data_IF_595181425730
#
_entry.id   IF_595181425730
#
_cell.length_a   1.000
_cell.length_b   1.000
_cell.length_c   1.000
_cell.angle_alpha   90.00
_cell.angle_beta   90.00
_cell.angle_gamma   90.00
#
_symmetry.space_group_name_H-M   'P 1'
#
loop_
_entity.id
_entity.type
_entity.pdbx_description
1 polymer ?
#
# COMPACT_ATOMS: atom_id res chain seq x y z
N UNK A 1 8.16 -19.82 21.50
CA UNK A 1 8.13 -19.16 20.41
C UNK A 1 9.31 -20.24 19.29
N UNK A 2 8.76 -20.74 17.70
CA UNK A 2 9.18 -21.20 17.07
C UNK A 2 10.29 -20.41 15.94
N UNK A 3 11.48 -20.80 15.77
CA UNK A 3 12.41 -19.78 15.00
C UNK A 3 12.92 -20.70 14.11
N UNK A 4 13.26 -19.85 12.78
CA UNK A 4 14.19 -20.09 11.52
C UNK A 4 14.55 -19.20 11.28
N UNK A 5 16.27 -19.57 10.93
CA UNK A 5 17.24 -18.47 10.66
C UNK A 5 18.39 -18.80 9.71
N UNK A 6 18.92 -18.11 8.85
CA UNK A 6 20.17 -18.15 8.16
C UNK A 6 21.04 -18.39 9.52
N UNK A 7 21.98 -19.00 9.33
CA UNK A 7 23.73 -18.39 10.64
C UNK A 7 24.48 -18.56 9.61
N UNK A 8 25.67 -16.95 10.03
CA UNK A 8 27.14 -17.73 9.72
C UNK A 8 27.87 -18.40 9.72
N UNK A 9 28.72 -18.96 9.45
CA UNK A 9 29.60 -20.64 9.77
C UNK A 9 30.53 -20.08 10.56
N UNK A 10 30.82 -18.76 10.64
CA UNK A 10 31.83 -17.62 11.55
C UNK A 10 31.57 -17.32 13.04
N UNK A 11 30.48 -17.82 12.90
CA UNK A 11 30.00 -18.10 14.72
C UNK A 11 30.58 -18.68 15.56
N UNK A 12 30.92 -18.43 16.63
CA UNK A 12 31.66 -19.21 18.03
C UNK A 12 30.55 -20.25 18.52
N UNK A 13 31.02 -21.43 18.88
CA UNK A 13 29.99 -22.60 19.07
C UNK A 13 29.01 -23.20 18.87
N UNK A 14 29.09 -23.37 17.14
CA UNK A 14 28.80 -23.71 16.00
C UNK A 14 29.71 -25.30 16.17
N UNK A 15 28.69 -26.41 16.06
CA UNK A 15 29.24 -27.46 15.82
C UNK A 15 30.12 -27.83 14.26
N UNK A 16 31.53 -28.34 14.42
CA UNK A 16 31.91 -28.77 13.31
C UNK A 16 30.80 -29.78 12.43
N UNK A 17 30.95 -29.23 11.47
CA UNK A 17 30.12 -30.29 10.28
C UNK A 17 30.79 -30.37 8.97
N UNK A 18 30.61 -31.28 8.02
CA UNK A 18 31.39 -31.94 7.27
C UNK A 18 31.70 -30.85 6.42
N UNK A 19 33.09 -31.02 5.75
CA UNK A 19 33.84 -29.79 5.00
C UNK A 19 33.03 -29.37 3.49
N UNK A 20 33.08 -28.37 2.83
CA UNK A 20 32.44 -28.41 1.80
C UNK A 20 33.28 -28.55 0.98
N UNK A 21 34.31 -29.11 0.44
CA UNK A 21 35.07 -29.97 -0.21
C UNK A 21 34.31 -31.13 -0.52
N UNK A 22 33.65 -31.79 0.81
CA UNK A 22 33.90 -33.21 0.14
C UNK A 22 32.12 -33.51 0.17
N UNK A 23 31.19 -32.42 0.55
CA UNK A 23 30.05 -32.56 -0.38
C UNK A 23 29.61 -32.02 -1.51
N UNK A 24 28.83 -33.00 -1.88
CA UNK A 24 28.20 -32.53 -3.03
C UNK A 24 26.70 -31.52 -3.04
N UNK A 25 26.38 -31.55 -4.19
CA UNK A 25 24.99 -30.51 -4.50
C UNK A 25 23.62 -31.64 -3.92
N UNK A 26 23.25 -31.02 -3.00
CA UNK A 26 21.78 -31.59 -2.48
C UNK A 26 22.43 -32.60 -1.24
N UNK A 27 23.64 -32.66 -0.61
CA UNK A 27 23.70 -33.45 0.33
C UNK A 27 23.93 -32.14 1.71
N UNK A 28 23.44 -32.89 2.94
CA UNK A 28 23.26 -32.72 4.35
C UNK A 28 23.67 -33.32 5.26
N UNK A 29 24.10 -32.04 6.12
CA UNK A 29 24.74 -33.01 7.31
C UNK A 29 23.68 -31.85 8.59
N UNK A 30 23.71 -32.41 9.81
CA UNK A 30 23.05 -31.51 10.87
C UNK A 30 23.46 -32.09 12.59
N UNK A 31 23.45 -31.36 13.09
CA UNK A 31 23.43 -31.80 14.34
C UNK A 31 22.73 -31.46 15.21
N UNK A 32 21.98 -31.98 15.98
CA UNK A 32 20.39 -31.79 17.15
C UNK A 32 21.75 -31.25 18.58
N UNK A 33 21.45 -30.48 19.27
CA UNK A 33 21.84 -29.79 20.26
C UNK A 33 20.97 -30.45 21.46
N UNK A 34 21.41 -30.97 22.64
CA UNK A 34 20.58 -31.51 24.06
C UNK A 34 19.17 -30.55 24.13
N UNK A 35 19.57 -29.57 23.63
CA UNK A 35 18.45 -27.89 23.84
C UNK A 35 17.20 -28.22 22.60
N UNK A 36 17.56 -29.35 22.11
CA UNK A 36 16.25 -29.23 21.07
C UNK A 36 16.37 -28.32 19.82
N UNK A 37 17.95 -27.58 19.82
CA UNK A 37 18.48 -26.84 18.74
C UNK A 37 19.06 -27.80 17.66
N UNK A 38 18.13 -27.65 16.57
CA UNK A 38 18.85 -28.41 15.26
C UNK A 38 19.57 -27.25 14.05
N UNK A 39 20.68 -27.58 13.87
CA UNK A 39 21.81 -26.85 13.01
C UNK A 39 21.83 -27.57 11.55
N UNK A 40 21.55 -27.00 11.02
CA UNK A 40 21.55 -27.79 9.52
C UNK A 40 22.89 -27.28 8.65
N UNK A 41 23.23 -28.22 7.55
CA UNK A 41 24.16 -27.77 6.85
C UNK A 41 23.91 -27.93 5.59
N UNK A 42 23.47 -27.22 4.45
CA UNK A 42 23.31 -27.74 2.56
C UNK A 42 23.66 -27.46 1.90
N UNK A 43 24.20 -27.85 1.08
CA UNK A 43 25.24 -27.97 0.07
C UNK A 43 24.29 -27.54 -1.49
N UNK A 44 23.97 -26.30 -1.83
CA UNK A 44 23.59 -26.17 -3.14
C UNK A 44 24.27 -25.73 -4.23
N UNK A 45 24.77 -24.19 -4.83
CA UNK A 45 25.39 -24.21 -5.10
C UNK A 45 26.98 -23.76 -4.15
N UNK A 46 26.46 -23.21 -3.44
CA UNK A 46 27.36 -22.79 -1.86
C UNK A 46 27.11 -23.85 -0.58
N UNK A 47 27.60 -23.59 0.33
CA UNK A 47 27.07 -24.48 1.59
C UNK A 47 25.85 -23.31 2.56
N UNK A 48 25.03 -23.52 3.14
CA UNK A 48 24.08 -22.49 3.35
C UNK A 48 23.79 -23.60 5.01
N UNK A 49 24.14 -22.62 5.85
CA UNK A 49 23.80 -22.95 7.51
C UNK A 49 22.80 -22.45 8.20
N UNK A 50 21.50 -23.33 8.71
CA UNK A 50 20.81 -23.08 8.87
C UNK A 50 20.60 -23.16 10.65
N UNK A 51 19.32 -22.78 11.52
CA UNK A 51 19.46 -23.22 12.97
C UNK A 51 17.71 -22.94 12.90
N UNK A 52 17.29 -24.12 13.38
CA UNK A 52 16.00 -23.71 14.29
C UNK A 52 15.61 -24.48 15.40
N UNK A 53 14.53 -24.19 15.89
CA UNK A 53 14.30 -24.82 17.29
C UNK A 53 12.88 -26.12 17.22
N UNK A 54 12.59 -26.29 15.93
CA UNK A 54 11.32 -26.85 15.59
C UNK A 54 11.66 -28.10 14.14
N UNK A 55 12.57 -27.93 13.84
CA UNK A 55 12.84 -28.82 12.16
C UNK A 55 13.45 -29.80 12.98
N UNK A 56 13.07 -31.19 12.82
CA UNK A 56 13.53 -32.55 13.05
C UNK A 56 14.48 -32.67 11.46
N UNK A 57 14.61 -34.08 11.31
CA UNK A 57 15.82 -34.52 10.07
C UNK A 57 15.40 -34.59 8.53
N UNK A 58 13.85 -34.38 8.44
CA UNK A 58 13.32 -34.27 7.41
C UNK A 58 13.58 -34.11 6.25
N UNK A 59 13.51 -34.63 5.18
CA UNK A 59 13.60 -33.79 4.10
C UNK A 59 12.94 -33.45 2.99
N UNK A 60 13.22 -32.38 1.75
CA UNK A 60 12.13 -32.75 0.89
C UNK A 60 12.81 -32.33 -0.75
N UNK A 61 11.91 -32.24 -1.60
CA UNK A 61 12.65 -31.60 -2.93
C UNK A 61 12.62 -30.26 -2.88
N UNK A 62 13.41 -29.71 -3.61
CA UNK A 62 13.42 -28.39 -3.55
C UNK A 62 13.67 -27.81 -5.26
N UNK A 63 13.21 -27.51 -6.38
CA UNK A 63 13.18 -27.24 -7.66
C UNK A 63 14.05 -25.96 -7.89
N UNK A 64 15.05 -26.35 -8.86
CA UNK A 64 16.14 -25.92 -8.94
C UNK A 64 16.28 -25.40 -10.28
N UNK A 65 16.20 -24.26 -11.10
CA UNK A 65 16.49 -23.82 -12.55
C UNK A 65 18.01 -23.71 -12.52
N UNK A 66 18.68 -24.52 -13.34
CA UNK A 66 19.99 -24.57 -13.91
C UNK A 66 20.37 -23.29 -14.54
N UNK A 67 21.26 -22.65 -15.46
CA UNK A 67 22.17 -21.69 -16.09
C UNK A 67 21.24 -22.02 -17.20
N UNK A 68 20.94 -23.63 -18.08
CA UNK A 68 20.91 -23.82 -19.16
C UNK A 68 19.02 -23.44 -18.98
N UNK A 69 18.29 -23.24 -17.91
CA UNK A 69 16.88 -22.90 -18.20
C UNK A 69 16.48 -24.61 -17.87
N UNK A 70 16.85 -25.14 -17.57
CA UNK A 70 16.25 -26.52 -17.21
C UNK A 70 15.92 -26.85 -15.53
N UNK A 71 15.37 -27.51 -15.22
CA UNK A 71 14.62 -27.31 -14.04
C UNK A 71 15.07 -28.75 -13.45
N UNK A 72 15.70 -29.34 -12.11
CA UNK A 72 15.87 -29.85 -11.42
C UNK A 72 15.29 -29.87 -9.95
N UNK A 73 15.53 -31.43 -9.75
CA UNK A 73 14.58 -31.48 -8.06
C UNK A 73 16.23 -31.56 -7.41
N UNK A 74 16.14 -30.81 -6.60
CA UNK A 74 17.43 -30.97 -5.29
C UNK A 74 16.95 -31.51 -4.00
N UNK A 75 17.64 -32.75 -3.17
CA UNK A 75 17.06 -32.71 -1.96
C UNK A 75 17.35 -31.92 -1.18
N UNK A 76 16.58 -31.37 -0.31
CA UNK A 76 16.94 -30.75 1.16
C UNK A 76 15.92 -30.40 1.83
N UNK A 77 16.51 -30.08 3.04
CA UNK A 77 16.32 -30.12 4.36
C UNK A 77 15.00 -29.49 4.62
N UNK A 78 13.65 -30.14 5.11
CA UNK A 78 12.19 -28.73 5.05
C UNK A 78 12.42 -27.68 5.75
N UNK A 79 13.92 -27.31 6.20
CA UNK A 79 13.79 -26.02 6.98
C UNK A 79 13.87 -24.97 5.99
N UNK A 80 14.71 -25.62 4.52
CA UNK A 80 15.25 -24.73 3.95
C UNK A 80 14.00 -24.28 2.77
N UNK A 81 12.98 -25.34 2.70
CA UNK A 81 11.44 -24.66 1.96
C UNK A 81 10.93 -23.81 2.74
N UNK A 82 10.32 -23.76 4.20
CA UNK A 82 10.07 -23.61 5.48
C UNK A 82 10.71 -22.16 5.82
N UNK A 83 12.07 -21.56 5.43
CA UNK A 83 12.85 -20.56 5.40
C UNK A 83 12.74 -19.78 4.17
N UNK A 84 12.58 -20.21 2.84
CA UNK A 84 12.81 -19.61 1.75
C UNK A 84 10.62 -19.29 1.44
N UNK A 85 9.67 -20.20 2.06
CA UNK A 85 8.44 -19.69 2.19
C UNK A 85 8.29 -18.53 3.06
N UNK A 86 9.02 -18.41 3.75
CA UNK A 86 8.69 -17.00 4.82
C UNK A 86 9.55 -15.82 4.99
N UNK A 87 10.43 -15.85 4.62
CA UNK A 87 11.74 -14.66 4.77
C UNK A 87 11.09 -13.56 3.74
N UNK A 88 10.35 -14.21 2.55
CA UNK A 88 10.25 -12.89 1.16
C UNK A 88 8.81 -11.66 2.19
N UNK A 89 8.40 -12.15 3.22
CA UNK A 89 7.23 -11.38 3.93
C UNK A 89 8.13 -9.96 3.87
N UNK A 90 9.43 -9.13 4.94
CA UNK A 90 10.15 -8.06 4.80
C UNK A 90 10.04 -7.72 3.19
N UNK A 91 10.81 -8.59 2.97
CA UNK A 91 11.52 -8.06 1.22
C UNK A 91 10.83 -7.43 0.18
N UNK A 92 9.08 -7.86 0.61
CA UNK A 92 8.33 -7.89 -0.30
C UNK A 92 7.70 -6.24 0.27
N UNK A 93 7.25 -6.03 1.42
CA UNK A 93 7.26 -4.98 2.33
C UNK A 93 8.23 -3.79 1.97
N UNK A 94 9.57 -3.75 1.77
CA UNK A 94 10.99 -3.23 1.43
C UNK A 94 10.40 -3.01 0.40
N UNK A 95 10.49 -3.79 -0.76
CA UNK A 95 9.78 -3.69 -2.20
C UNK A 95 8.88 -2.57 -2.47
N UNK A 96 7.43 -2.55 -1.74
CA UNK A 96 6.62 -2.04 -2.29
C UNK A 96 7.09 -0.54 -1.61
N UNK A 97 7.31 -0.40 -0.63
CA UNK A 97 7.82 1.17 -0.08
C UNK A 97 8.86 1.71 -1.19
N UNK A 98 9.73 1.27 -1.54
CA UNK A 98 10.42 1.30 -2.49
C UNK A 98 10.00 1.85 -3.98
N UNK A 99 9.31 1.16 -4.07
CA UNK A 99 8.71 1.32 -5.84
C UNK A 99 7.70 2.94 -5.84
N UNK A 100 7.58 3.57 -4.87
CA UNK A 100 6.50 4.77 -4.90
C UNK A 100 6.87 5.65 -3.57
N UNK A 101 8.61 5.76 -2.90
CA UNK A 101 9.14 6.30 -1.89
C UNK A 101 8.66 7.73 -2.22
N UNK A 102 8.55 8.50 -1.30
CA UNK A 102 8.56 9.93 -1.04
C UNK A 102 9.39 10.53 -0.26
N UNK A 103 10.78 9.96 0.14
CA UNK A 103 11.39 10.71 0.93
C UNK A 103 11.83 11.65 0.19
N UNK A 104 12.53 12.68 0.81
CA UNK A 104 12.69 13.68 0.73
C UNK A 104 13.96 14.36 1.75
N UNK A 105 14.98 15.27 1.09
CA UNK A 105 15.92 15.76 2.08
C UNK A 105 15.37 17.03 2.45
N UNK A 106 16.27 16.51 4.23
CA UNK A 106 15.75 17.23 5.50
C UNK A 106 16.77 17.84 5.90
N UNK A 107 16.87 19.11 6.42
CA UNK A 107 17.64 19.36 7.56
C UNK A 107 18.10 18.34 8.73
N UNK A 108 16.79 18.20 9.10
CA UNK A 108 16.28 17.68 10.41
C UNK A 108 16.13 16.25 9.96
N UNK A 109 16.88 14.74 10.73
CA UNK A 109 16.83 14.05 10.97
C UNK A 109 15.47 13.38 11.46
N UNK A 110 14.78 13.66 11.85
CA UNK A 110 13.22 13.44 12.57
C UNK A 110 11.99 13.68 11.60
N UNK A 111 12.46 14.60 10.75
CA UNK A 111 11.56 14.78 9.80
C UNK A 111 11.76 13.46 8.76
N UNK A 112 12.39 12.88 8.64
CA UNK A 112 12.64 11.40 7.92
C UNK A 112 12.16 10.37 7.98
N UNK A 113 11.81 10.01 9.67
CA UNK A 113 11.03 9.26 10.15
C UNK A 113 9.37 9.64 10.29
N UNK A 114 9.10 11.22 10.77
CA UNK A 114 7.49 11.39 11.02
C UNK A 114 7.11 11.37 9.24
N UNK A 115 7.51 12.05 8.80
CA UNK A 115 7.23 12.73 7.30
C UNK A 115 7.28 11.82 6.48
N UNK A 116 8.26 10.83 6.18
CA UNK A 116 8.59 9.85 5.01
C UNK A 116 8.22 8.49 5.71
N UNK A 117 9.21 8.14 6.50
CA UNK A 117 9.26 6.65 6.86
C UNK A 117 7.68 6.48 7.65
N UNK A 118 6.82 7.07 8.27
CA UNK A 118 5.94 6.43 9.17
C UNK A 118 4.70 6.07 8.41
N UNK A 119 4.02 7.15 7.20
CA UNK A 119 3.30 7.29 6.05
C UNK A 119 3.26 6.40 5.69
N UNK A 120 4.63 6.08 4.39
CA UNK A 120 4.84 5.05 3.75
C UNK A 120 4.86 3.45 4.64
N UNK A 121 5.08 3.26 5.38
CA UNK A 121 5.05 1.97 6.61
C UNK A 121 3.59 1.90 6.60
N UNK A 122 2.95 2.76 6.78
CA UNK A 122 1.29 3.09 7.31
C UNK A 122 -0.02 2.39 6.30
N UNK A 123 0.61 2.95 4.85
CA UNK A 123 0.70 2.97 3.21
C UNK A 123 0.69 1.45 2.91
N UNK A 124 1.92 0.82 3.50
CA UNK A 124 2.54 -0.75 2.95
C UNK A 124 1.55 -1.47 3.39
N UNK A 125 1.58 -1.69 5.14
CA UNK A 125 0.61 -2.66 5.86
C UNK A 125 -0.92 -2.00 5.26
N UNK A 126 -1.45 -0.71 5.20
CA UNK A 126 -3.16 -0.74 4.81
C UNK A 126 -3.12 -1.52 3.22
N UNK A 127 -2.47 -1.91 2.65
CA UNK A 127 -2.20 -1.88 1.03
C UNK A 127 -2.16 -3.39 0.96
N UNK A 128 -1.30 -3.96 2.23
CA UNK A 128 -1.39 -5.49 2.46
C UNK A 128 -2.84 -6.33 3.00
N UNK A 129 -3.33 -5.49 4.06
CA UNK A 129 -4.33 -5.47 4.71
C UNK A 129 -5.56 -5.59 3.50
N UNK A 130 -5.87 -4.71 3.02
CA UNK A 130 -6.69 -4.34 1.67
C UNK A 130 -6.84 -5.25 0.55
N UNK A 131 -5.20 -5.72 -0.16
CA UNK A 131 -5.39 -7.30 -0.69
C UNK A 131 -5.77 -8.40 -0.06
N UNK A 132 -5.18 -8.93 0.67
CA UNK A 132 -5.75 -10.01 1.92
C UNK A 132 -7.22 -9.82 2.33
N UNK A 133 -8.42 -8.67 2.46
CA UNK A 133 -9.58 -8.70 2.61
C UNK A 133 -10.20 -8.91 1.48
N UNK A 134 -10.05 -7.95 0.32
CA UNK A 134 -10.72 -8.11 -0.84
C UNK A 134 -10.55 -9.11 -1.98
N UNK A 135 -9.45 -9.58 -1.69
CA UNK A 135 -9.04 -10.34 -2.49
C UNK A 135 -8.82 -10.14 -4.46
N UNK A 136 -9.08 -8.65 -4.68
CA UNK A 136 -9.32 -7.78 -5.83
C UNK A 136 -7.94 -7.49 -5.94
N UNK A 137 -7.77 -7.14 -7.25
CA UNK A 137 -6.19 -7.10 -8.05
C UNK A 137 -6.31 -5.19 -8.45
N UNK A 138 -6.14 -4.69 -7.06
CA UNK A 138 -5.57 -3.29 -7.35
C UNK A 138 -4.36 -3.29 -7.35
N UNK A 139 -3.57 -2.41 -7.78
CA UNK A 139 -2.53 -2.12 -8.28
C UNK A 139 -2.12 -0.95 -6.88
N UNK A 140 -0.57 -1.48 -6.69
CA UNK A 140 -0.16 -0.45 -5.33
C UNK A 140 -0.42 1.10 -5.68
N UNK A 141 -0.04 1.49 -7.01
CA UNK A 141 -0.32 2.75 -7.72
C UNK A 141 -1.67 3.59 -7.34
N UNK A 142 -2.48 2.34 -7.98
CA UNK A 142 -4.03 2.85 -8.10
C UNK A 142 -4.75 3.56 -6.57
N UNK A 143 -4.16 1.95 -5.67
CA UNK A 143 -4.67 2.25 -4.23
C UNK A 143 -4.49 3.28 -3.75
N UNK A 144 -2.79 3.91 -3.61
CA UNK A 144 -1.92 5.27 -3.59
C UNK A 144 -3.22 6.12 -3.94
N UNK A 145 -3.07 6.48 -5.33
CA UNK A 145 -3.52 7.56 -5.75
C UNK A 145 -5.36 7.46 -5.43
N UNK A 146 -5.90 6.44 -4.37
CA UNK A 146 -7.54 6.45 -3.95
C UNK A 146 -7.46 7.13 -2.67
N UNK A 147 -6.56 6.40 -1.74
CA UNK A 147 -6.22 7.51 -0.69
C UNK A 147 -5.57 8.34 -0.57
N UNK A 148 -4.98 9.45 -1.37
CA UNK A 148 -4.04 10.59 -2.01
C UNK A 148 -5.31 11.43 -2.27
N UNK A 149 -6.14 10.94 -3.09
CA UNK A 149 -7.20 11.76 -3.22
C UNK A 149 -8.30 11.56 -2.35
N UNK A 150 -8.57 10.43 -1.75
CA UNK A 150 -9.47 10.91 -0.13
C UNK A 150 -9.06 11.88 0.77
N UNK A 151 -7.70 11.68 1.01
CA UNK A 151 -7.20 12.59 2.10
C UNK A 151 -7.17 14.06 1.54
N UNK A 152 -7.43 14.14 0.52
CA UNK A 152 -7.05 15.82 -0.40
C UNK A 152 -8.81 16.51 -0.61
N UNK A 153 -9.74 15.17 -0.51
CA UNK A 153 -10.93 15.59 0.01
C UNK A 153 -11.12 16.07 0.89
N UNK A 154 -10.62 15.45 2.37
CA UNK A 154 -10.86 15.61 3.56
C UNK A 154 -10.69 16.74 3.88
N UNK A 155 -9.40 17.18 3.64
CA UNK A 155 -8.29 18.96 3.45
C UNK A 155 -9.20 19.73 3.50
N UNK A 156 -9.33 20.40 4.48
CA UNK A 156 -10.14 21.91 4.64
C UNK A 156 -9.32 22.64 3.74
N UNK A 157 -10.00 23.66 2.81
CA UNK A 157 -9.21 24.69 2.25
C UNK A 157 -8.70 25.52 2.70
N UNK A 158 -7.07 25.72 2.65
CA UNK A 158 -6.13 26.21 3.27
C UNK A 158 -6.74 28.03 2.98
N UNK A 159 -7.48 28.72 3.94
CA UNK A 159 -7.00 30.14 4.05
C UNK A 159 -6.29 30.71 2.70
N UNK A 160 -6.50 31.79 1.85
CA UNK A 160 -5.15 31.90 0.95
C UNK A 160 -4.62 33.26 1.92
N UNK A 161 -3.47 32.79 2.16
CA UNK A 161 -2.75 34.05 3.08
C UNK A 161 -2.45 34.75 2.30
N UNK A 162 -2.69 36.07 2.59
CA UNK A 162 -2.96 37.27 2.19
C UNK A 162 -1.16 37.56 1.69
N UNK A 163 -0.97 37.11 0.49
CA UNK A 163 0.31 37.66 0.33
C UNK A 163 0.26 39.07 -0.52
N UNK A 164 1.57 39.70 -0.78
CA UNK A 164 1.75 40.80 -1.24
C UNK A 164 1.08 40.79 -2.74
N UNK A 165 0.45 41.91 -2.74
CA UNK A 165 -0.41 42.18 -4.13
C UNK A 165 1.05 41.54 -5.42
N UNK A 166 0.25 40.68 -6.28
CA UNK A 166 1.31 40.66 -7.47
C UNK A 166 1.41 42.10 -8.57
N UNK A 167 2.86 41.95 -8.49
CA UNK A 167 3.05 43.17 -9.51
C UNK A 167 2.63 42.70 -10.73
N UNK A 168 1.81 43.81 -11.76
CA UNK A 168 1.82 43.00 -13.06
C UNK A 168 2.96 42.92 -14.08
N UNK A 169 3.36 41.70 -14.42
CA UNK A 169 4.91 41.56 -14.84
C UNK A 169 4.44 39.61 -15.26
N UNK A 170 4.60 39.07 -16.38
CA UNK A 170 4.70 37.50 -16.76
C UNK A 170 3.92 37.07 -16.61
N UNK A 171 2.45 37.23 -17.57
CA UNK A 171 1.57 35.49 -17.90
C UNK A 171 2.17 34.62 -17.85
N UNK A 172 3.40 34.00 -17.48
CA UNK A 172 3.33 32.50 -17.03
C UNK A 172 2.78 31.71 -16.33
N UNK A 173 1.06 31.79 -16.21
CA UNK A 173 0.65 30.83 -15.01
C UNK A 173 0.75 29.07 -15.52
N UNK A 174 1.77 28.39 -15.39
CA UNK A 174 2.15 27.21 -15.24
C UNK A 174 0.60 26.59 -14.25
N UNK A 175 0.21 25.31 -14.65
CA UNK A 175 -0.46 25.43 -13.91
C UNK A 175 -2.26 26.06 -14.16
N UNK A 176 -2.85 26.27 -15.36
CA UNK A 176 -3.91 26.07 -15.42
C UNK A 176 -4.31 24.97 -15.30
N UNK A 177 -5.15 24.64 -14.04
CA UNK A 177 -6.02 23.32 -14.03
C UNK A 177 -6.89 23.23 -15.42
N UNK A 178 -6.43 22.16 -16.45
CA UNK A 178 -7.07 21.06 -17.29
C UNK A 178 -8.22 20.23 -16.50
N UNK A 179 -9.42 21.07 -16.61
CA UNK A 179 -10.05 19.73 -15.57
C UNK A 179 -10.47 18.81 -16.36
N UNK A 180 -10.50 17.66 -15.32
CA UNK A 180 -10.56 16.69 -16.17
C UNK A 180 -12.00 16.20 -16.77
N UNK A 181 -11.73 16.16 -18.31
CA UNK A 181 -13.09 15.92 -19.46
C UNK A 181 -13.41 14.83 -18.84
N UNK A 182 -13.70 13.61 -18.19
CA UNK A 182 -14.49 12.49 -18.09
C UNK A 182 -14.31 12.19 -16.53
N UNK A 183 -13.93 12.57 -15.34
CA UNK A 183 -14.33 11.86 -14.01
C UNK A 183 -14.50 13.22 -13.25
N UNK A 184 -15.41 12.50 -11.89
CA UNK A 184 -15.78 13.91 -10.53
C UNK A 184 -14.49 13.95 -10.00
N UNK A 185 -14.22 14.69 -9.57
CA UNK A 185 -13.47 15.21 -8.80
C UNK A 185 -12.96 14.19 -7.57
N UNK A 186 -14.05 13.86 -6.93
CA UNK A 186 -14.15 12.92 -5.89
C UNK A 186 -14.00 11.59 -6.05
N UNK A 187 -13.23 10.80 -5.66
CA UNK A 187 -13.45 8.88 -5.45
C UNK A 187 -14.52 8.82 -5.21
N UNK A 188 -15.26 7.45 -5.91
CA UNK A 188 -16.02 6.44 -5.56
C UNK A 188 -16.04 6.22 -3.99
N UNK A 189 -15.11 5.98 -3.43
CA UNK A 189 -14.96 5.59 -1.62
C UNK A 189 -15.38 6.52 -0.91
N UNK A 190 -15.16 8.04 -1.54
CA UNK A 190 -15.13 8.77 -0.41
C UNK A 190 -16.88 9.12 -0.47
N UNK A 191 -17.80 8.74 -1.83
CA UNK A 191 -19.03 9.57 -2.04
C UNK A 191 -19.35 8.32 -1.97
N UNK A 192 -19.34 6.82 -1.73
CA UNK A 192 -20.02 5.70 -1.32
C UNK A 192 -20.34 4.99 -0.02
N UNK A 193 -18.76 5.39 0.72
CA UNK A 193 -18.57 4.65 2.30
C UNK A 193 -19.48 5.14 3.09
N UNK A 194 -19.58 6.15 3.47
CA UNK A 194 -20.08 6.70 3.82
C UNK A 194 -21.32 7.37 4.24
N UNK A 195 -22.58 6.36 4.43
CA UNK A 195 -23.82 6.52 4.60
C UNK A 195 -24.42 8.16 5.53
N UNK A 196 -24.71 9.12 5.25
CA UNK A 196 -25.14 9.54 6.28
C UNK A 196 -24.10 11.27 6.58
N UNK A 197 -22.49 10.72 6.02
CA UNK A 197 -21.98 12.08 6.42
C UNK A 197 -22.00 13.01 5.18
N UNK A 198 -22.54 13.53 4.06
CA UNK A 198 -22.86 13.92 3.01
C UNK A 198 -24.06 14.77 3.23
N UNK A 199 -23.88 16.05 3.35
CA UNK A 199 -25.23 16.54 3.37
C UNK A 199 -25.31 17.75 2.51
N UNK A 200 -26.39 17.97 1.87
CA UNK A 200 -26.59 19.37 1.05
C UNK A 200 -26.42 20.77 2.17
N UNK A 201 -25.70 21.44 2.07
CA UNK A 201 -25.51 22.82 2.39
C UNK A 201 -25.70 23.97 1.33
N UNK A 202 -26.60 24.75 1.67
CA UNK A 202 -27.19 25.80 0.59
C UNK A 202 -26.15 27.45 0.65
N UNK A 203 -25.27 27.68 -0.15
CA UNK A 203 -24.44 28.58 -0.02
C UNK A 203 -24.40 29.77 -1.09
N UNK A 204 -24.20 31.62 -0.55
CA UNK A 204 -25.25 32.60 -1.18
C UNK A 204 -24.32 32.14 -2.96
N UNK A 205 -23.01 31.89 -3.12
CA UNK A 205 -22.01 32.01 -4.14
C UNK A 205 -22.54 30.39 -5.22
N UNK A 206 -22.72 30.77 -6.06
CA UNK A 206 -23.36 29.75 -7.45
C UNK A 206 -22.24 29.10 -8.18
N UNK A 207 -21.90 27.86 -8.23
CA UNK A 207 -20.54 27.20 -8.59
C UNK A 207 -21.63 26.12 -9.95
N UNK A 208 -20.69 25.85 -10.83
CA UNK A 208 -20.89 24.64 -11.30
C UNK A 208 -21.18 23.31 -10.62
N UNK A 209 -22.22 22.43 -11.52
CA UNK A 209 -22.43 21.66 -10.90
C UNK A 209 -21.89 20.54 -11.70
N UNK A 210 -21.01 19.75 -11.00
CA UNK A 210 -20.07 18.48 -11.48
C UNK A 210 -20.50 17.66 -12.63
N UNK A 211 -22.08 17.13 -12.08
CA UNK A 211 -21.73 15.77 -12.99
C UNK A 211 -22.97 16.69 -14.28
N UNK A 212 -23.13 17.62 -13.97
CA UNK A 212 -24.17 18.33 -14.86
C UNK A 212 -22.75 18.74 -16.13
N UNK A 213 -21.71 19.47 -15.46
CA UNK A 213 -20.66 19.09 -16.44
C UNK A 213 -20.06 18.66 -17.30
N UNK A 214 -20.45 17.06 -16.59
CA UNK A 214 -19.51 15.79 -17.24
C UNK A 214 -20.48 15.48 -18.44
N UNK A 215 -21.93 15.83 -18.26
CA UNK A 215 -22.41 15.65 -19.28
C UNK A 215 -22.85 17.13 -20.15
N UNK A 216 -21.92 17.68 -20.14
CA UNK A 216 -22.00 18.87 -21.09
C UNK A 216 -22.81 20.27 -20.88
N UNK A 217 -23.77 19.65 -19.28
CA UNK A 217 -24.99 20.97 -19.19
C UNK A 217 -24.42 21.78 -18.37
N UNK A 218 -24.67 23.20 -18.66
CA UNK A 218 -24.18 24.11 -17.82
C UNK A 218 -25.54 24.40 -16.82
N UNK A 219 -24.98 24.07 -15.05
CA UNK A 219 -25.83 24.31 -14.48
C UNK A 219 -25.25 24.70 -13.20
N UNK A 220 -25.43 26.03 -12.55
CA UNK A 220 -24.72 26.35 -11.55
C UNK A 220 -25.92 26.71 -10.35
N UNK A 221 -25.90 25.58 -8.97
CA UNK A 221 -26.61 25.72 -8.17
C UNK A 221 -25.80 26.53 -7.04
N UNK A 222 -26.94 26.60 -5.76
CA UNK A 222 -26.59 26.89 -4.40
C UNK A 222 -26.18 25.97 -4.27
N UNK A 223 -26.61 24.72 -3.92
CA UNK A 223 -26.41 23.43 -3.55
C UNK A 223 -25.05 22.64 -3.83
N UNK A 224 -24.50 23.02 -2.23
CA UNK A 224 -23.06 22.22 -2.15
C UNK A 224 -22.72 20.73 -1.34
N UNK A 225 -22.29 19.77 -1.21
CA UNK A 225 -21.59 19.07 -0.42
C UNK A 225 -21.15 19.81 0.70
N UNK A 226 -21.43 19.31 2.21
CA UNK A 226 -20.59 19.28 3.16
C UNK A 226 -19.44 18.90 3.05
N UNK A 227 -19.13 17.30 3.10
CA UNK A 227 -18.17 16.58 2.84
C UNK A 227 -17.36 16.84 1.85
N UNK A 228 -17.68 16.60 0.74
CA UNK A 228 -17.24 16.55 -0.54
C UNK A 228 -16.83 17.94 -1.15
N UNK A 229 -17.52 19.15 -0.70
CA UNK A 229 -17.07 20.64 -0.84
C UNK A 229 -17.46 20.63 -2.68
N UNK A 230 -18.27 20.07 -3.36
CA UNK A 230 -18.53 20.14 -4.57
C UNK A 230 -20.38 20.66 -4.40
N UNK A 231 -20.13 21.30 -5.83
CA UNK A 231 -21.29 21.70 -6.39
C UNK A 231 -22.41 20.93 -6.95
N UNK A 232 -23.51 20.67 -6.27
CA UNK A 232 -24.85 19.55 -6.98
C UNK A 232 -26.12 20.21 -6.99
N UNK A 233 -26.77 19.85 -8.05
CA UNK A 233 -27.75 20.40 -8.33
C UNK A 233 -29.35 19.74 -7.38
N UNK A 234 -29.82 20.11 -6.74
CA UNK A 234 -30.90 19.89 -5.95
C UNK A 234 -32.10 20.80 -5.91
N UNK A 235 -32.99 20.36 -6.69
CA UNK A 235 -34.05 21.09 -7.45
C UNK A 235 -35.19 19.97 -7.69
N UNK A 236 -36.70 20.24 -7.99
CA UNK A 236 -37.85 19.60 -8.21
C UNK A 236 -37.33 19.22 -9.33
N UNK A 237 -36.81 19.30 -10.55
CA UNK A 237 -36.64 18.56 -11.53
C UNK A 237 -35.16 18.23 -11.70
N UNK A 238 -34.45 18.22 -10.61
CA UNK A 238 -33.09 17.75 -10.71
C UNK A 238 -32.04 17.41 -9.86
N UNK A 239 -32.72 16.22 -9.22
CA UNK A 239 -31.73 15.46 -7.91
C UNK A 239 -30.43 15.05 -8.37
N UNK A 240 -29.51 15.87 -8.60
CA UNK A 240 -27.83 14.73 -8.55
C UNK A 240 -27.30 14.32 -7.67
N UNK A 241 -27.73 15.29 -6.26
CA UNK A 241 -27.11 14.81 -4.74
C UNK A 241 -27.29 13.67 -4.67
N UNK A 242 -28.45 12.84 -4.90
CA UNK A 242 -28.76 11.48 -4.62
C UNK A 242 -28.26 10.55 -5.30
N UNK A 243 -28.34 11.01 -6.85
CA UNK A 243 -27.28 10.26 -7.94
C UNK A 243 -26.03 9.73 -7.42
N UNK A 244 -25.10 10.59 -7.38
CA UNK A 244 -23.65 10.95 -6.81
C UNK A 244 -22.87 10.74 -5.54
N UNK A 245 -24.07 10.51 -4.61
CA UNK A 245 -23.96 10.17 -3.32
C UNK A 245 -24.45 8.95 -2.60
N UNK A 246 -23.84 8.51 -2.18
CA UNK A 246 -25.43 6.95 -1.38
C UNK A 246 -25.36 7.81 -0.19
N UNK A 247 -26.81 8.29 -0.33
CA UNK A 247 -27.52 8.61 0.79
C UNK A 247 -28.92 7.59 1.01
N UNK A 248 -28.89 6.83 1.73
CA UNK A 248 -29.75 6.15 2.73
C UNK A 248 -30.09 6.99 3.44
N UNK A 249 -30.86 7.84 3.31
CA UNK A 249 -31.69 8.34 4.43
C UNK A 249 -32.63 7.24 5.22
N UNK A 250 -32.32 7.20 6.50
CA UNK A 250 -32.57 6.65 7.94
C UNK A 250 -34.01 7.30 7.85
N UNK A 251 -35.39 6.81 7.51
CA UNK A 251 -36.64 7.09 7.13
C UNK A 251 -36.96 7.67 8.59
N UNK A 252 -36.58 8.96 9.07
CA UNK A 252 -37.41 10.10 9.73
C UNK A 252 -36.80 11.31 9.82
N UNK A 253 -37.88 12.24 10.23
CA UNK A 253 -38.07 13.69 10.30
C UNK A 253 -38.18 14.44 9.19
N UNK A 254 -39.30 14.13 8.20
CA UNK A 254 -40.09 15.20 8.20
C UNK A 254 -40.72 16.00 9.24
N UNK A 255 -39.95 17.52 9.59
CA UNK A 255 -40.67 17.83 9.92
C UNK A 255 -41.43 18.81 9.31
N UNK A 256 -42.84 18.73 9.70
CA UNK A 256 -44.32 19.42 9.38
C UNK A 256 -43.87 21.15 9.72
#
# INVERSE_FOLDING_TARGET
>A
MYAVSTIRPDRLGLPKLIDDKKMKRGDLDYQISDQGISFFKWKDNRSVHFLSNYHGNDTCKVQRRLKDGTKINVTAPIVVKDYNGRMGGIDKADMLRAIYDRDRKSKKWWHGLFFFAVPEIAYVISYISYVEARREKMSSLEYKRCITKGLLTKSKPRPKRKGRPKSNGDEQTFFAKKRRKGNLSVPNDVRLENRGCHWPTFVSNRGRCEFCALKNIQSKPHSKCSTCNIFLCINEKKNVFTIIIKCEFPPLLCIK
#
